data_IF_785336449391
#
_entry.id   IF_785336449391
#
_cell.length_a   1.000
_cell.length_b   1.000
_cell.length_c   1.000
_cell.angle_alpha   90.00
_cell.angle_beta   90.00
_cell.angle_gamma   90.00
#
_symmetry.space_group_name_H-M   'P 1'
#
loop_
_entity.id
_entity.type
_entity.pdbx_description
1 polymer ?
#
# COMPACT_ATOMS: atom_id res chain seq x y z
N UNK A 1 -4.04 55.88 -5.25
CA UNK A 1 -4.74 55.16 -4.05
C UNK A 1 -3.84 54.08 -3.38
N UNK A 2 -3.25 54.56 -2.37
CA UNK A 2 -1.77 53.70 -1.42
C UNK A 2 -2.84 52.75 -1.47
N UNK A 3 -1.89 51.43 -1.98
CA UNK A 3 -1.87 50.13 -1.56
C UNK A 3 -1.67 50.09 -0.07
N UNK A 4 -2.40 49.57 1.16
CA UNK A 4 -2.15 49.42 2.12
C UNK A 4 -1.35 48.14 2.77
N UNK A 5 -0.18 48.08 3.65
CA UNK A 5 0.44 47.15 4.18
C UNK A 5 -0.21 46.19 5.11
N UNK A 6 -0.63 45.23 4.87
CA UNK A 6 -1.89 44.32 5.90
C UNK A 6 -1.15 42.95 5.53
N UNK A 7 0.39 42.68 4.58
CA UNK A 7 1.08 41.22 4.19
C UNK A 7 2.29 40.62 5.46
N UNK A 8 2.15 41.79 6.76
CA UNK A 8 3.60 41.50 7.83
C UNK A 8 2.43 40.27 8.79
N UNK A 9 1.79 39.68 8.91
CA UNK A 9 0.94 38.78 9.56
C UNK A 9 1.63 37.30 9.24
N UNK A 10 2.27 36.58 8.29
CA UNK A 10 2.26 35.63 7.57
C UNK A 10 3.96 34.78 7.87
N UNK A 11 4.58 35.81 8.54
CA UNK A 11 6.34 35.65 8.33
C UNK A 11 6.59 34.59 9.61
N UNK A 12 5.73 34.09 10.31
CA UNK A 12 6.36 32.80 11.03
C UNK A 12 7.03 31.69 10.33
N UNK A 13 7.99 31.43 10.89
CA UNK A 13 8.51 29.99 10.68
C UNK A 13 7.76 28.72 10.92
N UNK A 14 7.34 27.83 10.83
CA UNK A 14 6.44 26.85 11.10
C UNK A 14 7.21 26.50 12.49
N UNK A 15 6.44 26.04 13.12
CA UNK A 15 6.95 25.36 14.52
C UNK A 15 7.68 23.98 14.15
N UNK A 16 8.46 23.73 14.34
CA UNK A 16 8.84 22.05 14.49
C UNK A 16 8.15 21.03 15.30
N UNK A 17 7.36 20.23 14.66
CA UNK A 17 5.99 19.53 15.35
C UNK A 17 6.49 18.38 15.08
N UNK A 18 7.74 17.64 14.62
CA UNK A 18 8.17 16.43 14.30
C UNK A 18 7.94 15.68 15.87
N UNK A 19 8.52 16.47 16.63
CA UNK A 19 8.20 15.16 18.00
C UNK A 19 6.79 14.67 18.65
N UNK A 20 5.53 15.06 17.41
CA UNK A 20 3.89 14.81 17.53
C UNK A 20 4.32 13.53 16.52
N UNK A 21 4.87 13.11 15.87
CA UNK A 21 4.79 12.02 14.52
C UNK A 21 6.06 11.21 14.19
N UNK A 22 5.74 9.90 15.84
CA UNK A 22 7.08 9.07 15.79
C UNK A 22 6.84 8.33 14.84
N UNK A 23 5.93 7.64 14.12
CA UNK A 23 6.05 7.05 13.65
C UNK A 23 6.91 6.99 11.59
N UNK A 24 7.18 5.85 11.38
CA UNK A 24 7.47 4.69 12.24
C UNK A 24 8.47 4.26 12.99
N UNK A 25 8.01 3.41 14.35
CA UNK A 25 8.84 3.26 15.69
C UNK A 25 9.28 1.96 15.47
N UNK A 26 8.34 0.56 15.24
CA UNK A 26 8.14 -0.18 15.50
C UNK A 26 8.38 -1.16 13.95
N UNK A 27 9.62 -2.01 13.88
CA UNK A 27 9.59 -2.89 12.64
C UNK A 27 8.71 -3.35 12.19
N UNK A 28 7.91 -3.68 12.46
CA UNK A 28 6.16 -3.84 11.88
C UNK A 28 5.66 -2.76 11.53
N UNK A 29 5.94 -1.11 11.63
CA UNK A 29 4.89 -0.44 11.22
C UNK A 29 6.06 0.33 10.30
N UNK A 30 7.11 0.00 10.45
CA UNK A 30 8.47 0.62 9.56
C UNK A 30 8.41 -0.63 8.35
N UNK A 31 7.84 -1.70 8.37
CA UNK A 31 7.21 -3.01 6.96
C UNK A 31 6.02 -2.24 6.23
N UNK A 32 5.31 -2.17 7.50
CA UNK A 32 3.91 -1.41 6.44
C UNK A 32 3.79 -0.07 5.97
N UNK A 33 5.18 0.88 6.38
CA UNK A 33 5.43 1.97 5.49
C UNK A 33 5.94 1.46 4.28
N UNK A 34 7.11 0.83 4.49
CA UNK A 34 7.55 0.96 2.76
C UNK A 34 6.59 -0.24 2.01
N UNK A 35 5.51 -1.53 2.52
CA UNK A 35 4.90 -1.92 2.02
C UNK A 35 3.86 -0.79 1.24
N UNK A 36 3.33 0.20 2.29
CA UNK A 36 2.31 1.15 2.04
C UNK A 36 2.76 1.85 0.70
N UNK A 37 4.48 3.05 0.86
CA UNK A 37 4.72 3.39 -0.10
C UNK A 37 5.31 3.02 -1.34
N UNK A 38 5.64 1.59 -1.19
CA UNK A 38 6.06 0.97 -2.62
C UNK A 38 4.49 1.23 -3.44
N UNK A 39 3.10 0.02 -3.12
CA UNK A 39 2.09 0.17 -3.51
C UNK A 39 1.56 1.49 -4.11
N UNK A 40 1.39 2.54 -3.59
CA UNK A 40 1.22 3.78 -3.45
C UNK A 40 2.06 4.57 -4.62
N UNK A 41 3.08 4.76 -4.03
CA UNK A 41 4.08 5.86 -4.96
C UNK A 41 4.63 5.31 -6.20
N UNK A 42 5.19 4.16 -5.75
CA UNK A 42 5.71 3.67 -6.84
C UNK A 42 4.57 2.52 -7.33
N UNK A 43 4.06 2.05 -7.15
CA UNK A 43 2.66 1.02 -8.22
C UNK A 43 1.35 1.89 -8.54
N UNK A 44 1.17 3.01 -8.17
CA UNK A 44 0.17 3.64 -8.46
C UNK A 44 -1.29 3.39 -7.92
N UNK A 45 -1.45 2.36 -6.81
CA UNK A 45 -2.42 1.99 -6.15
C UNK A 45 -2.80 2.97 -5.35
N UNK A 46 -4.91 3.39 -5.51
CA UNK A 46 -4.67 4.02 -4.36
C UNK A 46 -5.16 2.66 -2.98
N UNK A 47 -4.78 3.25 -2.14
CA UNK A 47 -4.68 2.54 -0.27
C UNK A 47 -5.63 2.59 0.49
N UNK A 48 -6.81 1.90 1.25
CA UNK A 48 -7.24 2.07 2.38
C UNK A 48 -7.53 0.96 2.95
N UNK A 49 -7.62 1.43 4.57
CA UNK A 49 -7.59 0.49 5.64
C UNK A 49 -7.92 -0.56 5.38
N UNK A 50 -7.59 -1.86 5.87
CA UNK A 50 -8.10 -3.35 5.79
C UNK A 50 -8.30 -4.06 6.69
N UNK A 51 -8.63 -3.32 7.75
CA UNK A 51 -9.57 -3.97 9.04
C UNK A 51 -10.60 -4.73 8.88
N UNK A 52 -11.71 -3.84 8.85
CA UNK A 52 -12.88 -4.95 8.26
C UNK A 52 -12.50 -6.15 7.29
N UNK A 53 -11.77 -6.40 6.89
CA UNK A 53 -11.31 -8.00 6.07
C UNK A 53 -10.15 -8.59 6.63
N UNK A 54 -9.69 -7.94 7.82
CA UNK A 54 -8.64 -8.59 8.45
C UNK A 54 -7.21 -8.81 8.00
N UNK A 55 -7.22 -7.58 6.94
CA UNK A 55 -5.80 -7.92 6.29
C UNK A 55 -5.42 -5.83 6.38
N UNK A 56 -3.79 -6.11 6.14
CA UNK A 56 -2.86 -4.21 6.43
C UNK A 56 -4.21 -3.62 5.46
N UNK A 57 -3.85 -3.94 4.28
CA UNK A 57 -4.64 -2.79 3.42
C UNK A 57 -5.52 -3.46 2.61
N UNK A 58 -6.10 -2.67 1.97
CA UNK A 58 -6.74 -2.90 0.06
C UNK A 58 -6.51 -2.49 -0.68
N UNK A 59 -6.06 -2.63 -1.72
CA UNK A 59 -5.31 -1.64 -2.88
C UNK A 59 -6.36 -2.20 -3.93
N UNK A 60 -6.51 -0.68 -4.45
CA UNK A 60 -7.24 -0.25 -5.65
C UNK A 60 -6.74 0.08 -6.85
N UNK A 61 -7.22 -0.22 -8.07
CA UNK A 61 -6.41 0.02 -9.00
C UNK A 61 -6.98 1.89 -9.44
N UNK A 62 -7.73 2.38 -8.73
CA UNK A 62 -7.77 4.02 -9.02
C UNK A 62 -8.74 4.23 -7.42
N UNK A 63 -9.70 5.64 -7.81
CA UNK A 63 -10.16 6.18 -6.28
C UNK A 63 -11.57 5.13 -6.05
N UNK A 64 -11.13 4.56 -4.45
CA UNK A 64 -11.85 3.31 -4.01
C UNK A 64 -13.48 3.86 -4.27
N UNK A 65 -13.83 5.50 -4.31
CA UNK A 65 -15.04 5.29 -4.41
C UNK A 65 -15.63 4.85 -5.46
N UNK A 66 -14.79 4.84 -6.61
CA UNK A 66 -15.51 4.64 -7.96
C UNK A 66 -14.54 2.86 -8.07
N UNK A 67 -13.85 2.15 -7.52
CA UNK A 67 -13.81 1.06 -7.93
C UNK A 67 -13.40 -0.23 -6.95
N UNK A 68 -13.37 -0.82 -7.09
CA UNK A 68 -13.36 -2.87 -5.99
C UNK A 68 -12.07 -2.53 -5.84
N UNK A 69 -11.55 -2.91 -4.38
CA UNK A 69 -10.14 -3.52 -4.07
C UNK A 69 -10.33 -4.58 -5.14
N UNK A 70 -8.62 -4.90 -5.85
CA UNK A 70 -8.38 -5.75 -6.32
C UNK A 70 -7.60 -6.59 -5.11
N UNK A 71 -6.85 -6.29 -4.23
CA UNK A 71 -5.98 -6.88 -3.60
C UNK A 71 -6.65 -7.14 -1.84
N UNK A 72 -6.38 -7.95 -0.96
CA UNK A 72 -6.69 -7.99 0.51
C UNK A 72 -5.26 -7.81 0.65
N UNK A 73 -3.97 -6.82 0.90
CA UNK A 73 -3.14 -6.80 1.26
C UNK A 73 -2.45 -7.49 2.71
N UNK A 74 -1.78 -8.48 2.92
CA UNK A 74 -1.41 -8.81 3.93
C UNK A 74 0.28 -8.70 4.14
N UNK A 75 0.91 -7.53 5.01
CA UNK A 75 2.15 -7.35 5.26
C UNK A 75 3.04 -7.89 6.43
N UNK A 76 3.96 -9.02 5.84
CA UNK A 76 4.98 -9.64 6.45
C UNK A 76 6.33 -9.35 6.42
N UNK A 77 6.53 -10.15 7.77
CA UNK A 77 7.96 -9.92 8.21
C UNK A 77 8.87 -11.01 7.17
N UNK A 78 10.14 -10.28 6.82
CA UNK A 78 10.60 -10.64 5.26
C UNK A 78 11.32 -12.35 5.73
N UNK A 79 11.60 -12.19 7.03
CA UNK A 79 12.53 -13.68 7.30
C UNK A 79 11.44 -14.45 8.26
N UNK A 80 10.40 -13.93 8.13
CA UNK A 80 9.45 -14.67 9.39
C UNK A 80 8.19 -15.65 8.27
N UNK A 81 8.51 -16.59 8.40
CA UNK A 81 7.55 -17.73 7.54
C UNK A 81 6.02 -17.79 8.28
N UNK A 82 5.35 -17.95 7.42
CA UNK A 82 3.57 -17.79 7.22
C UNK A 82 3.22 -18.65 7.48
N UNK A 83 2.36 -19.16 9.07
CA UNK A 83 2.28 -20.25 9.37
C UNK A 83 0.67 -20.85 8.33
N UNK A 84 0.85 -22.11 8.45
CA UNK A 84 -0.18 -22.96 7.76
C UNK A 84 -1.34 -22.46 8.26
N UNK A 85 -1.76 -22.43 9.67
CA UNK A 85 -3.52 -22.03 9.73
C UNK A 85 -3.42 -20.69 9.83
N UNK A 86 -2.40 -19.80 9.66
CA UNK A 86 -2.73 -18.61 9.39
C UNK A 86 -3.07 -18.34 7.41
N UNK A 87 -2.56 -19.35 6.90
CA UNK A 87 -2.66 -18.76 5.46
C UNK A 87 -4.43 -19.98 5.40
N UNK A 88 -4.55 -20.97 5.68
CA UNK A 88 -5.81 -21.30 5.96
C UNK A 88 -7.01 -20.16 6.29
N UNK A 89 -6.63 -19.47 7.34
CA UNK A 89 -7.15 -18.25 7.46
C UNK A 89 -7.70 -17.47 6.43
N UNK A 90 -6.51 -16.85 6.07
CA UNK A 90 -6.29 -16.39 4.85
C UNK A 90 -7.12 -16.20 3.69
N UNK A 91 -6.99 -17.78 3.58
CA UNK A 91 -7.77 -17.97 1.83
C UNK A 91 -9.31 -18.43 2.27
N UNK A 92 -9.81 -18.25 3.69
CA UNK A 92 -11.23 -18.30 4.16
C UNK A 92 -11.60 -17.09 3.89
N UNK A 93 -10.98 -16.14 4.27
CA UNK A 93 -11.54 -14.69 4.45
C UNK A 93 -12.06 -14.17 2.95
N UNK A 94 -10.27 -14.02 2.24
CA UNK A 94 -10.25 -14.20 0.70
C UNK A 94 -11.34 -14.55 -0.01
N UNK A 95 -12.14 -15.95 0.32
CA UNK A 95 -12.88 -16.63 -0.35
C UNK A 95 -14.41 -15.91 -0.37
N UNK A 96 -14.45 -15.56 0.82
CA UNK A 96 -15.85 -15.08 1.49
C UNK A 96 -16.23 -13.99 0.36
N UNK A 97 -15.22 -12.89 0.54
CA UNK A 97 -14.99 -11.98 -0.41
C UNK A 97 -14.71 -11.53 -2.25
N UNK A 98 -13.99 -13.01 -2.74
CA UNK A 98 -14.00 -13.08 -3.82
C UNK A 98 -12.79 -12.17 -4.38
N UNK A 99 -11.46 -12.03 -3.31
CA UNK A 99 -10.45 -11.25 -4.39
C UNK A 99 -9.05 -11.58 -3.49
N UNK A 100 -8.24 -11.15 -4.60
CA UNK A 100 -7.16 -11.56 -4.60
C UNK A 100 -6.34 -11.49 -3.36
N UNK A 101 -5.71 -12.59 -2.33
CA UNK A 101 -4.50 -12.13 -1.25
C UNK A 101 -2.98 -12.00 -1.86
N UNK A 102 -2.55 -10.79 -1.43
CA UNK A 102 -1.47 -10.07 -2.06
C UNK A 102 -0.74 -10.11 -0.40
N UNK A 103 0.58 -10.95 -0.43
CA UNK A 103 1.81 -10.69 0.80
C UNK A 103 2.78 -10.01 0.35
N UNK A 104 2.84 -9.14 1.25
CA UNK A 104 3.96 -8.13 0.63
C UNK A 104 5.08 -7.95 1.66
N UNK A 105 6.46 -7.74 1.70
CA UNK A 105 6.97 -7.88 2.31
C UNK A 105 8.32 -7.23 2.14
N UNK A 106 8.85 -6.25 2.58
CA UNK A 106 10.41 -5.26 2.71
C UNK A 106 11.47 -5.90 3.17
N UNK A 107 12.28 -6.30 2.28
CA UNK A 107 13.26 -6.78 2.67
C UNK A 107 14.54 -5.61 2.69
N UNK A 108 14.95 -6.01 4.38
CA UNK A 108 15.80 -4.98 4.12
C UNK A 108 17.52 -4.66 3.77
N UNK A 109 17.66 -5.57 3.15
CA UNK A 109 19.12 -5.91 2.70
C UNK A 109 19.10 -5.41 0.97
N UNK A 110 17.78 -5.73 0.26
CA UNK A 110 17.95 -5.03 -0.91
C UNK A 110 16.90 -3.93 -1.27
N UNK A 111 16.66 -3.00 0.22
CA UNK A 111 15.57 -2.20 0.48
C UNK A 111 14.60 -2.09 -0.67
N UNK A 112 14.03 -3.31 -0.85
CA UNK A 112 12.65 -3.63 -1.73
C UNK A 112 11.50 -4.27 -1.19
N UNK A 113 10.70 -3.76 -1.59
CA UNK A 113 9.45 -4.89 -1.40
C UNK A 113 9.15 -5.93 -2.50
N UNK A 114 9.42 -7.43 -1.39
CA UNK A 114 8.43 -8.46 -2.39
C UNK A 114 7.02 -9.07 -2.07
N UNK A 115 6.91 -9.51 -3.47
CA UNK A 115 4.95 -9.76 -3.37
C UNK A 115 4.92 -10.76 -3.59
N UNK A 116 3.95 -11.75 -2.93
CA UNK A 116 3.73 -13.02 -3.28
C UNK A 116 1.76 -12.93 -3.38
N UNK A 117 1.06 -13.43 -4.25
CA UNK A 117 -0.06 -13.35 -4.77
C UNK A 117 -0.69 -14.69 -4.43
N UNK A 118 -1.84 -15.15 -3.56
CA UNK A 118 -2.29 -16.32 -3.84
C UNK A 118 -4.01 -16.11 -4.34
N UNK A 119 -4.11 -16.68 -5.10
CA UNK A 119 -5.19 -16.73 -5.65
C UNK A 119 -6.64 -18.05 -5.22
N UNK A 120 -7.68 -18.26 -4.52
CA UNK A 120 -7.90 -19.88 -4.03
C UNK A 120 -8.70 -20.34 -5.36
N UNK A 121 -9.71 -19.51 -6.55
CA UNK A 121 -10.17 -20.18 -7.02
C UNK A 121 -9.44 -20.63 -8.49
N UNK A 122 -8.49 -19.82 -8.44
CA UNK A 122 -7.68 -20.02 -10.51
C UNK A 122 -6.36 -20.58 -9.74
N UNK A 123 -5.73 -22.01 -9.86
CA UNK A 123 -4.78 -22.45 -9.34
C UNK A 123 -3.98 -22.45 -10.38
N UNK A 124 -3.43 -21.22 -10.40
CA UNK A 124 -2.30 -20.21 -10.97
C UNK A 124 -1.46 -20.65 -9.84
N UNK A 125 -0.54 -21.12 -10.35
CA UNK A 125 1.23 -20.80 -9.09
C UNK A 125 0.99 -19.37 -8.85
N UNK A 126 1.35 -19.69 -7.48
CA UNK A 126 2.31 -18.29 -6.82
C UNK A 126 2.97 -17.87 -7.90
N UNK A 127 2.81 -16.50 -8.48
CA UNK A 127 3.61 -15.67 -8.89
C UNK A 127 3.58 -14.58 -8.71
N UNK A 128 5.24 -13.70 -9.04
CA UNK A 128 6.00 -12.79 -7.89
C UNK A 128 5.68 -11.83 -9.29
N UNK A 129 5.63 -12.11 -11.12
CA UNK A 129 5.80 -10.89 -11.79
C UNK A 129 4.38 -10.56 -12.16
N UNK A 130 3.23 -10.93 -12.11
CA UNK A 130 2.12 -10.10 -12.05
C UNK A 130 2.11 -8.60 -11.50
N UNK A 131 2.42 -8.62 -10.33
CA UNK A 131 2.11 -7.30 -9.42
C UNK A 131 3.38 -6.26 -10.33
N UNK A 132 4.67 -6.57 -10.57
CA UNK A 132 5.77 -6.30 -11.37
C UNK A 132 5.24 -5.20 -12.52
N UNK A 133 4.24 -6.35 -13.44
CA UNK A 133 3.91 -5.82 -14.73
C UNK A 133 2.32 -4.78 -13.87
N UNK A 134 1.96 -5.05 -13.24
CA UNK A 134 0.72 -4.33 -12.75
C UNK A 134 1.15 -2.65 -12.30
N UNK A 135 2.13 -2.62 -11.30
CA UNK A 135 2.75 -1.26 -11.22
C UNK A 135 3.09 -0.66 -12.47
N UNK A 136 3.91 -1.45 -13.64
CA UNK A 136 4.51 -0.58 -14.38
C UNK A 136 3.51 -0.18 -15.45
N UNK A 137 2.23 -1.23 -15.55
CA UNK A 137 0.92 -0.72 -16.22
C UNK A 137 0.31 0.76 -15.65
N UNK A 138 0.17 0.75 -13.79
CA UNK A 138 -0.75 1.75 -13.80
C UNK A 138 0.27 3.40 -13.10
N UNK A 139 1.57 2.84 -13.48
CA UNK A 139 2.29 4.05 -13.32
C UNK A 139 2.05 4.93 -15.13
N UNK A 140 2.40 3.84 -15.94
CA UNK A 140 2.03 4.66 -17.22
C UNK A 140 0.29 5.10 -17.48
N UNK A 141 -0.29 4.53 -17.65
CA UNK A 141 -1.58 5.03 -17.03
C UNK A 141 -2.28 6.49 -16.03
N UNK A 142 -1.72 6.82 -15.22
CA UNK A 142 -1.32 7.67 -13.92
C UNK A 142 -0.65 8.65 -14.81
N UNK A 143 0.13 8.69 -15.41
CA UNK A 143 0.94 9.39 -15.83
C UNK A 143 0.53 9.90 -17.56
N UNK A 144 -0.77 9.48 -17.66
CA UNK A 144 -1.22 9.73 -19.50
C UNK A 144 -2.40 10.59 -18.90
N UNK A 145 -2.78 10.55 -17.45
CA UNK A 145 -4.00 11.08 -16.95
C UNK A 145 -3.76 12.63 -16.57
N UNK A 146 -2.25 13.01 -16.42
CA UNK A 146 -1.51 14.00 -15.80
C UNK A 146 -0.97 15.06 -16.53
N UNK A 147 -0.80 14.44 -17.73
CA UNK A 147 -0.71 15.27 -18.86
C UNK A 147 -1.26 15.67 -19.77
N UNK A 148 -2.81 16.07 -19.01
CA UNK A 148 -3.61 16.80 -20.00
C UNK A 148 -4.21 17.80 -18.71
#
# INVERSE_FOLDING_TARGET
MSYNQSTEKYSQEPKDITHLWKHPYTPSEKNKYEVFKDLHSNCGFFLTSGDKFGCDFLAYKGDPVLHHAEFLVYVQEYDKPIESFQMISIGRLANNVHKTVLFASWNPQSNQVEYLNMNWFNPQPIKTWKIKELCNKYKQELNNQTSH
#
